data_IF_707489133734
#
_entry.id   IF_707489133734
#
_cell.length_a   1.000
_cell.length_b   1.000
_cell.length_c   1.000
_cell.angle_alpha   90.00
_cell.angle_beta   90.00
_cell.angle_gamma   90.00
#
_symmetry.space_group_name_H-M   'P 1'
#
loop_
_entity.id
_entity.type
_entity.pdbx_description
1 polymer ?
#
# COMPACT_ATOMS: atom_id res chain seq x y z
N UNK A 1 17.51 14.31 -10.37
CA UNK A 1 17.38 13.25 -9.49
C UNK A 1 18.27 13.38 -8.21
N UNK A 2 17.21 13.98 -6.93
CA UNK A 2 17.65 13.74 -5.43
C UNK A 2 17.53 12.35 -5.10
N UNK A 3 18.82 12.43 -3.93
CA UNK A 3 18.47 11.07 -3.16
C UNK A 3 17.91 11.36 -2.36
N UNK A 4 17.32 9.39 -1.50
CA UNK A 4 16.22 9.33 -0.71
C UNK A 4 16.23 10.45 0.92
N UNK A 5 17.72 10.89 0.80
CA UNK A 5 18.07 11.33 1.95
C UNK A 5 17.91 12.85 1.67
N UNK A 6 17.64 13.14 0.06
CA UNK A 6 17.32 14.56 0.46
C UNK A 6 16.25 15.06 0.05
N UNK A 7 15.44 14.61 -0.41
CA UNK A 7 13.46 14.59 -0.01
C UNK A 7 12.53 14.01 0.88
N UNK A 8 11.94 15.05 1.18
CA UNK A 8 11.17 14.07 2.37
C UNK A 8 10.26 13.61 1.83
N UNK A 9 10.11 13.05 2.87
CA UNK A 9 9.00 11.38 2.40
C UNK A 9 7.85 12.12 2.59
N UNK A 10 6.89 10.91 2.68
CA UNK A 10 5.33 10.91 3.37
C UNK A 10 4.91 10.75 4.52
N UNK A 11 5.97 10.44 5.12
CA UNK A 11 6.17 9.83 6.66
C UNK A 11 6.79 11.14 7.23
N UNK A 12 7.35 12.07 6.87
CA UNK A 12 8.06 13.32 7.33
C UNK A 12 7.24 14.18 7.55
N UNK A 13 6.57 14.39 6.25
CA UNK A 13 5.53 15.27 5.68
C UNK A 13 4.30 15.29 6.30
N UNK A 14 3.83 14.20 6.83
CA UNK A 14 2.75 13.94 7.90
C UNK A 14 3.04 13.90 9.09
N UNK A 15 4.01 13.55 9.70
CA UNK A 15 4.72 14.28 11.23
C UNK A 15 4.72 15.23 11.35
N UNK A 16 5.36 16.26 9.83
CA UNK A 16 5.29 17.82 10.12
C UNK A 16 4.10 18.16 10.06
N UNK A 17 3.06 17.88 9.79
CA UNK A 17 1.49 18.49 9.42
C UNK A 17 1.23 17.78 10.63
N UNK A 18 1.37 16.99 12.00
CA UNK A 18 0.78 16.74 13.10
C UNK A 18 0.15 15.48 13.72
N UNK A 19 0.39 14.81 11.88
CA UNK A 19 -0.13 13.43 12.40
C UNK A 19 1.10 11.97 13.76
N UNK A 20 0.57 11.40 14.16
CA UNK A 20 1.33 10.42 14.50
C UNK A 20 1.52 9.49 14.00
N UNK A 21 2.60 8.81 13.63
CA UNK A 21 3.26 8.16 12.52
C UNK A 21 3.19 6.37 12.86
N UNK A 22 2.36 6.03 12.55
CA UNK A 22 3.29 4.50 12.91
C UNK A 22 3.28 3.55 11.94
N UNK A 23 4.61 2.56 11.85
CA UNK A 23 4.65 1.63 10.99
C UNK A 23 4.96 0.15 11.41
N UNK A 24 4.12 -0.47 11.28
CA UNK A 24 3.90 -2.08 11.40
C UNK A 24 4.36 -2.75 9.81
N UNK A 25 5.17 -3.36 10.03
CA UNK A 25 5.82 -4.30 9.27
C UNK A 25 5.93 -6.23 9.35
N UNK A 26 5.25 -6.54 8.74
CA UNK A 26 5.68 -8.03 8.64
C UNK A 26 7.03 -8.38 7.27
N UNK A 27 7.28 -7.52 6.42
CA UNK A 27 9.08 -7.81 5.90
C UNK A 27 9.75 -7.26 6.98
N UNK A 28 11.85 -7.71 6.34
CA UNK A 28 12.43 -7.53 6.89
C UNK A 28 13.07 -6.13 6.96
N UNK A 29 13.58 -5.71 8.15
CA UNK A 29 13.83 -4.19 8.36
C UNK A 29 15.46 -4.13 7.44
N UNK A 30 16.08 -4.97 6.98
CA UNK A 30 17.29 -4.83 6.13
C UNK A 30 17.74 -5.98 5.27
N UNK A 31 17.81 -5.38 3.98
CA UNK A 31 17.64 -6.57 3.01
C UNK A 31 18.14 -5.13 1.50
N UNK A 32 18.75 -5.96 0.33
CA UNK A 32 19.11 -5.23 -1.37
C UNK A 32 17.97 -4.58 -1.54
N UNK A 33 16.63 -4.90 -0.84
CA UNK A 33 15.50 -4.62 -1.88
C UNK A 33 14.31 -3.72 -0.32
N UNK A 34 14.51 -4.05 1.12
CA UNK A 34 13.99 -3.28 1.71
C UNK A 34 14.53 -2.56 2.21
N UNK A 35 15.91 -2.15 2.28
CA UNK A 35 16.73 -1.20 3.28
C UNK A 35 16.04 0.22 2.52
N UNK A 36 15.93 0.75 1.33
CA UNK A 36 15.30 2.08 0.81
C UNK A 36 13.65 2.36 1.70
N UNK A 37 13.09 1.23 1.83
CA UNK A 37 11.69 1.61 2.59
C UNK A 37 11.85 1.67 4.21
N UNK A 38 12.96 0.72 4.76
CA UNK A 38 13.45 0.86 6.02
C UNK A 38 13.56 2.48 6.33
N UNK A 39 14.26 3.49 5.20
CA UNK A 39 14.92 4.73 5.52
C UNK A 39 13.46 5.60 5.97
N UNK A 40 12.34 5.12 4.90
CA UNK A 40 10.88 5.80 5.09
C UNK A 40 10.43 5.31 6.62
N UNK A 41 10.66 4.33 6.70
CA UNK A 41 9.65 3.96 7.83
C UNK A 41 10.46 4.24 9.02
N UNK A 42 11.68 4.36 9.10
CA UNK A 42 12.75 5.00 10.59
C UNK A 42 12.07 6.27 10.67
N UNK A 43 11.53 6.89 9.95
CA UNK A 43 10.68 8.73 10.34
C UNK A 43 9.49 8.50 11.18
N UNK A 44 9.31 7.05 11.36
CA UNK A 44 7.97 6.83 12.00
C UNK A 44 8.06 7.05 13.29
N UNK A 45 7.27 7.82 14.01
CA UNK A 45 7.22 7.59 15.59
C UNK A 45 6.85 6.67 16.27
N UNK A 46 6.39 5.66 15.63
CA UNK A 46 6.21 4.01 15.95
C UNK A 46 6.57 2.99 15.26
N UNK A 47 7.51 2.60 15.46
CA UNK A 47 8.14 1.23 14.58
C UNK A 47 7.42 -0.24 15.22
N UNK A 48 7.41 -0.96 14.53
CA UNK A 48 7.13 -2.57 15.05
C UNK A 48 7.54 -3.49 13.57
N UNK A 49 8.21 -4.48 13.52
CA UNK A 49 8.96 -5.20 12.58
C UNK A 49 8.65 -6.75 13.16
N UNK A 50 7.77 -7.41 12.80
CA UNK A 50 7.22 -8.53 13.78
C UNK A 50 7.92 -10.21 13.28
N UNK A 51 8.66 -10.04 11.71
CA UNK A 51 9.46 -11.30 11.26
C UNK A 51 11.06 -10.31 10.56
N UNK A 52 11.86 -9.33 12.09
CA UNK A 52 13.10 -9.39 12.52
C UNK A 52 14.07 -10.26 12.65
N UNK A 53 14.44 -10.57 11.11
CA UNK A 53 15.83 -11.88 11.23
C UNK A 53 16.99 -10.84 10.18
N UNK A 54 18.18 -10.18 10.88
CA UNK A 54 19.31 -10.37 10.39
C UNK A 54 19.82 -11.82 9.50
N UNK A 55 20.14 -11.94 8.33
CA UNK A 55 20.81 -12.86 7.83
C UNK A 55 20.27 -13.91 7.23
N UNK A 56 19.10 -14.29 8.14
CA UNK A 56 18.61 -15.67 7.32
C UNK A 56 17.95 -15.57 6.57
N UNK A 57 17.19 -16.67 5.61
CA UNK A 57 16.31 -16.83 4.83
C UNK A 57 15.00 -16.74 5.11
N UNK A 58 14.23 -15.70 4.74
CA UNK A 58 12.60 -15.42 5.27
C UNK A 58 12.31 -16.65 5.34
N UNK A 59 12.18 -17.28 6.41
CA UNK A 59 10.79 -18.02 6.98
C UNK A 59 10.43 -16.81 7.60
N UNK A 60 9.16 -16.53 7.22
CA UNK A 60 8.32 -15.85 8.10
C UNK A 60 7.60 -16.74 9.17
N UNK A 61 7.92 -15.97 10.14
CA UNK A 61 7.80 -16.52 11.60
C UNK A 61 6.02 -16.56 11.64
N UNK A 62 5.63 -15.40 11.56
CA UNK A 62 4.14 -14.77 11.53
C UNK A 62 4.06 -14.58 9.78
N UNK A 63 2.82 -14.76 9.58
CA UNK A 63 2.13 -14.35 9.02
C UNK A 63 1.37 -12.74 8.77
N UNK A 64 1.09 -12.15 7.83
CA UNK A 64 0.30 -10.45 7.56
C UNK A 64 -0.79 -10.58 8.46
N UNK A 65 -1.73 -11.59 9.27
CA UNK A 65 -2.54 -11.58 10.15
C UNK A 65 -2.18 -11.04 11.51
N UNK A 66 -0.78 -11.59 11.91
CA UNK A 66 -0.23 -10.62 12.84
C UNK A 66 -0.07 -10.15 13.13
N UNK A 67 -0.06 -8.17 11.69
CA UNK A 67 0.01 -7.31 11.99
C UNK A 67 -1.57 -6.47 12.61
N UNK A 68 -2.60 -7.47 12.15
CA UNK A 68 -3.58 -6.90 13.23
C UNK A 68 -3.68 -7.07 14.90
N UNK A 69 -3.01 -7.94 15.20
CA UNK A 69 -2.86 -7.97 16.86
C UNK A 69 -1.45 -6.63 16.64
N UNK A 70 -0.82 -6.32 16.27
CA UNK A 70 0.00 -5.20 16.37
C UNK A 70 -0.53 -3.82 15.97
N UNK A 71 -1.83 -3.81 15.47
CA UNK A 71 -3.04 -2.99 14.97
C UNK A 71 -3.97 -2.36 15.95
N UNK A 72 -4.18 -3.52 16.94
CA UNK A 72 -5.19 -3.00 17.80
C UNK A 72 -4.24 -2.93 18.65
N UNK A 73 -3.29 -2.85 19.27
CA UNK A 73 -2.50 -1.96 20.59
C UNK A 73 -2.24 -0.14 20.19
N UNK A 74 -2.69 -0.28 18.94
CA UNK A 74 -2.49 1.58 18.54
C UNK A 74 -3.76 1.99 19.35
N UNK A 75 -3.69 3.19 20.53
CA UNK A 75 -4.84 3.46 21.32
C UNK A 75 -5.42 4.64 20.15
N UNK A 76 -7.06 4.55 20.54
CA UNK A 76 -7.70 5.54 19.93
C UNK A 76 -7.25 6.80 20.55
N UNK A 77 -7.26 7.83 19.76
CA UNK A 77 -6.97 8.68 19.93
C UNK A 77 -8.05 10.44 19.20
N UNK A 78 -8.70 10.96 19.64
CA UNK A 78 -9.34 11.97 19.25
C UNK A 78 -8.71 13.09 18.95
N UNK A 79 -7.73 13.32 19.96
CA UNK A 79 -6.90 14.79 19.96
C UNK A 79 -5.48 14.78 19.17
N UNK A 80 -4.91 13.56 18.23
CA UNK A 80 -3.91 13.54 17.34
C UNK A 80 -4.43 13.36 16.41
N UNK A 81 -4.00 13.45 15.06
CA UNK A 81 -4.16 12.68 13.93
C UNK A 81 -3.24 11.48 14.02
N UNK A 82 -3.98 10.55 12.97
CA UNK A 82 -3.01 8.87 13.08
C UNK A 82 -2.74 8.89 12.07
N UNK A 83 -1.65 8.04 11.57
CA UNK A 83 -1.17 7.49 9.96
C UNK A 83 -0.58 6.39 10.46
N UNK A 84 -1.58 4.75 9.88
CA UNK A 84 -0.54 3.88 10.19
C UNK A 84 -0.55 3.08 8.69
N UNK A 85 0.40 3.00 8.93
CA UNK A 85 1.21 1.87 7.20
C UNK A 85 1.48 0.65 8.00
N UNK A 86 0.66 -0.36 6.94
CA UNK A 86 0.76 -1.79 7.19
C UNK A 86 1.91 -2.32 6.00
N UNK A 87 2.62 -2.86 6.47
CA UNK A 87 3.53 -2.87 5.68
C UNK A 87 3.44 -4.59 5.37
N UNK A 88 2.92 -5.26 4.66
CA UNK A 88 2.79 -6.89 4.49
C UNK A 88 3.62 -7.42 3.85
N UNK A 89 3.58 -8.36 3.11
CA UNK A 89 4.37 -9.44 2.39
C UNK A 89 3.75 -9.97 2.02
N UNK A 90 2.04 -9.97 1.91
CA UNK A 90 1.22 -10.28 0.41
C UNK A 90 1.76 -11.72 -0.10
N UNK A 91 1.54 -11.21 -1.79
CA UNK A 91 1.07 -12.39 -2.34
C UNK A 91 2.48 -12.58 -3.18
N UNK A 92 3.85 -12.10 -2.12
CA UNK A 92 5.07 -12.32 -2.83
C UNK A 92 5.66 -13.54 -3.30
N UNK A 93 6.53 -13.59 -4.02
CA UNK A 93 6.87 -15.30 -4.10
C UNK A 93 7.24 -15.94 -3.35
N UNK A 94 7.31 -17.60 -3.51
CA UNK A 94 7.38 -18.39 -2.44
C UNK A 94 5.75 -18.24 -2.09
N UNK A 95 4.71 -18.34 -2.53
CA UNK A 95 3.61 -17.97 -2.64
C UNK A 95 3.12 -19.39 -1.23
N UNK A 96 3.53 -20.33 -1.11
CA UNK A 96 3.19 -21.71 -0.29
C UNK A 96 3.27 -20.82 1.37
N UNK A 97 4.20 -20.03 1.38
CA UNK A 97 4.73 -19.29 2.58
C UNK A 97 3.86 -18.25 2.98
N UNK A 98 3.31 -17.76 2.11
CA UNK A 98 2.43 -16.69 2.49
C UNK A 98 1.17 -16.94 3.15
N UNK A 99 0.79 -17.85 3.56
CA UNK A 99 -0.45 -18.28 4.32
C UNK A 99 -0.16 -19.76 5.03
N UNK A 100 -1.04 -19.62 6.30
CA UNK A 100 -1.01 -20.78 6.70
C UNK A 100 -1.60 -22.13 6.51
N UNK A 101 -0.87 -23.67 6.86
CA UNK A 101 -2.02 -24.93 6.07
C UNK A 101 -3.07 -24.98 5.87
N UNK A 102 -4.09 -24.28 6.97
CA UNK A 102 -5.48 -24.28 7.00
C UNK A 102 -6.36 -23.27 5.74
N UNK A 103 -5.40 -22.09 4.97
CA UNK A 103 -5.72 -22.04 3.60
C UNK A 103 -5.19 -22.82 2.88
N UNK A 104 -4.17 -23.89 2.41
CA UNK A 104 -4.14 -24.71 1.61
C UNK A 104 -5.37 -25.39 1.32
N UNK A 105 -5.02 -25.58 -0.01
CA UNK A 105 -6.74 -26.14 -0.76
C UNK A 105 -5.84 -27.87 -1.25
N UNK A 106 -6.70 -28.91 -1.23
CA UNK A 106 -6.86 -29.62 -1.00
C UNK A 106 -6.07 -30.54 -2.36
N UNK A 107 -6.95 -30.08 -3.33
CA UNK A 107 -6.26 -30.66 -4.97
C UNK A 107 -5.03 -30.64 -5.25
N UNK A 108 -3.67 -30.09 -5.27
CA UNK A 108 -2.64 -29.85 -5.11
C UNK A 108 -2.15 -29.36 -6.55
N UNK A 109 -3.20 -28.51 -7.03
CA UNK A 109 -3.24 -28.04 -8.79
C UNK A 109 -2.38 -27.33 -8.76
N UNK A 110 -1.49 -27.02 -9.90
CA UNK A 110 -0.18 -25.89 -10.37
C UNK A 110 -1.11 -24.41 -10.38
N UNK A 111 -0.76 -23.65 -9.27
CA UNK A 111 -1.25 -22.29 -9.38
C UNK A 111 -1.79 -21.73 -7.92
N UNK A 112 -2.40 -22.89 -7.45
CA UNK A 112 -3.18 -22.63 -6.06
C UNK A 112 -2.45 -22.41 -4.86
N UNK A 113 -0.95 -22.05 -4.87
CA UNK A 113 -0.23 -21.81 -3.90
C UNK A 113 -0.74 -20.20 -3.78
N UNK A 114 -0.25 -19.68 -5.28
CA UNK A 114 -0.67 -18.42 -4.95
C UNK A 114 -2.05 -17.90 -5.09
N UNK A 115 -3.46 -18.27 -5.31
CA UNK A 115 -4.49 -18.38 -5.38
C UNK A 115 -4.97 -18.45 -4.02
N UNK A 116 -4.47 -19.42 -2.90
CA UNK A 116 -4.22 -19.41 -1.60
C UNK A 116 -3.89 -18.16 -0.93
N UNK A 117 -2.68 -17.58 -1.51
CA UNK A 117 -1.91 -16.32 -0.93
C UNK A 117 -2.89 -15.06 -0.99
N UNK A 118 -3.50 -14.99 -1.91
CA UNK A 118 -4.09 -14.03 -2.24
C UNK A 118 -5.48 -13.93 -1.48
N UNK A 119 -6.30 -15.83 -1.03
CA UNK A 119 -7.43 -15.63 -0.65
C UNK A 119 -6.94 -14.69 1.09
N UNK A 120 -5.69 -15.51 1.62
CA UNK A 120 -5.39 -15.29 3.23
C UNK A 120 -5.19 -14.09 2.95
N UNK A 121 -4.38 -12.84 1.48
CA UNK A 121 -4.58 -11.44 2.20
C UNK A 121 -5.99 -11.07 1.93
N UNK A 122 -6.58 -10.95 1.58
CA UNK A 122 -8.10 -10.82 0.94
C UNK A 122 -9.01 -11.02 2.56
N UNK A 123 -8.40 -12.18 3.23
CA UNK A 123 -9.38 -12.38 4.56
C UNK A 123 -8.25 -11.37 5.84
N UNK A 124 -7.02 -11.54 5.56
CA UNK A 124 -6.37 -10.34 6.70
C UNK A 124 -7.08 -8.88 6.45
N UNK A 125 -6.96 -8.40 5.13
CA UNK A 125 -7.55 -6.98 4.82
C UNK A 125 -9.00 -6.91 5.38
N UNK A 126 -9.70 -8.12 5.15
CA UNK A 126 -10.97 -8.20 5.74
C UNK A 126 -10.83 -7.93 7.52
N UNK A 127 -10.23 -8.67 8.24
CA UNK A 127 -9.94 -8.31 9.38
C UNK A 127 -9.54 -7.05 10.35
N UNK A 128 -8.20 -6.54 8.98
CA UNK A 128 -7.99 -5.37 9.44
C UNK A 128 -9.48 -4.38 8.92
N UNK A 129 -10.13 -3.98 8.37
CA UNK A 129 -11.18 -3.07 8.09
C UNK A 129 -11.99 -3.36 9.12
N UNK A 130 -12.76 -5.12 9.48
CA UNK A 130 -13.36 -5.45 10.57
C UNK A 130 -13.37 -4.29 11.73
N UNK A 131 -11.95 -5.08 12.27
CA UNK A 131 -11.51 -3.93 13.36
C UNK A 131 -11.64 -2.67 12.96
N UNK A 132 -11.04 -1.94 12.40
CA UNK A 132 -11.13 -0.86 11.99
C UNK A 132 -12.41 -0.11 12.05
N UNK A 133 -13.28 -0.54 11.68
CA UNK A 133 -14.44 0.43 11.59
C UNK A 133 -15.45 0.50 13.44
N UNK A 134 -14.72 -0.86 14.20
CA UNK A 134 -15.53 -0.53 15.35
C UNK A 134 -14.58 0.60 16.37
N UNK A 135 -13.72 1.46 15.47
CA UNK A 135 -12.49 2.36 16.14
C UNK A 135 -13.31 3.71 16.08
N UNK A 136 -13.76 4.03 16.77
CA UNK A 136 -14.22 5.97 17.01
C UNK A 136 -13.57 7.12 16.17
N UNK A 137 -12.45 6.51 15.89
CA UNK A 137 -10.90 7.41 15.24
C UNK A 137 -10.89 7.11 13.89
N UNK A 138 -11.77 5.65 13.33
CA UNK A 138 -11.55 5.46 11.77
C UNK A 138 -11.82 6.50 10.80
N UNK A 139 -11.03 7.15 9.66
CA UNK A 139 -11.41 7.74 8.67
C UNK A 139 -11.05 6.89 7.77
N UNK A 140 -10.22 6.51 7.16
CA UNK A 140 -9.75 5.90 5.64
C UNK A 140 -8.65 5.39 6.16
N UNK A 141 -9.43 3.60 4.94
CA UNK A 141 -8.56 2.87 4.40
C UNK A 141 -8.26 2.71 3.28
N UNK A 142 -6.77 2.79 3.02
CA UNK A 142 -6.27 2.82 1.68
C UNK A 142 -5.38 1.74 1.48
N UNK A 143 -5.98 0.79 0.29
CA UNK A 143 -5.41 -0.90 -0.24
C UNK A 143 -4.38 -0.18 -1.36
N UNK A 144 -3.22 -0.71 -1.87
CA UNK A 144 -2.75 -0.82 -2.99
C UNK A 144 -1.33 -1.25 -2.77
N UNK A 145 -1.09 -2.28 -3.99
CA UNK A 145 0.36 -2.88 -4.05
C UNK A 145 1.49 -2.38 -5.11
N UNK A 146 2.77 -2.23 -4.52
CA UNK A 146 3.57 -1.70 -4.93
C UNK A 146 3.84 -2.43 -6.65
N UNK A 147 3.32 -3.83 -6.71
CA UNK A 147 2.99 -4.53 -8.11
C UNK A 147 2.28 -5.23 -8.30
N UNK A 148 2.61 -6.03 -9.37
CA UNK A 148 1.63 -7.07 -9.71
C UNK A 148 2.17 -8.00 -9.68
N UNK A 149 1.59 -9.04 -10.12
CA UNK A 149 2.13 -10.79 -10.31
C UNK A 149 2.01 -11.29 -11.36
N UNK A 150 2.93 -12.36 -12.22
CA UNK A 150 2.64 -13.29 -13.03
C UNK A 150 2.78 -14.83 -12.18
N UNK A 151 1.48 -15.55 -12.08
CA UNK A 151 2.04 -16.84 -11.57
C UNK A 151 2.88 -17.73 -11.61
N UNK A 152 3.52 -17.61 -13.02
CA UNK A 152 4.46 -18.28 -13.97
C UNK A 152 5.39 -17.59 -13.85
N UNK A 153 5.99 -16.65 -13.70
CA UNK A 153 7.12 -15.97 -14.25
C UNK A 153 7.69 -14.79 -12.65
N UNK A 154 6.78 -15.05 -11.76
CA UNK A 154 6.67 -13.82 -11.00
C UNK A 154 6.97 -12.28 -11.30
N UNK A 155 7.27 -11.50 -10.99
CA UNK A 155 7.65 -10.31 -10.95
C UNK A 155 9.14 -9.39 -11.69
N UNK A 156 9.69 -10.92 -12.29
CA UNK A 156 10.92 -10.44 -12.99
C UNK A 156 10.90 -9.25 -14.43
N UNK A 157 11.49 -8.25 -14.58
CA UNK A 157 11.34 -7.37 -15.83
C UNK A 157 11.61 -8.66 -16.81
N UNK A 158 12.37 -9.94 -16.91
CA UNK A 158 12.79 -10.49 -18.18
C UNK A 158 12.30 -12.00 -17.77
N UNK A 159 11.58 -12.23 -18.87
CA UNK A 159 10.84 -11.51 -19.83
C UNK A 159 9.19 -10.89 -19.36
N UNK A 160 9.22 -9.66 -19.27
CA UNK A 160 8.26 -8.59 -18.44
C UNK A 160 6.96 -9.13 -19.24
N UNK A 161 6.03 -8.97 -18.37
CA UNK A 161 4.35 -9.18 -18.53
C UNK A 161 3.43 -8.30 -18.15
N UNK A 162 2.49 -8.08 -18.82
CA UNK A 162 1.55 -6.89 -18.10
C UNK A 162 0.99 -6.77 -16.79
N UNK A 163 0.39 -8.11 -16.31
CA UNK A 163 0.46 -8.35 -15.41
C UNK A 163 1.38 -8.27 -13.88
N UNK A 164 2.32 -8.24 -14.16
CA UNK A 164 3.23 -7.54 -13.01
C UNK A 164 3.29 -6.05 -12.95
N UNK A 165 2.24 -5.55 -13.55
CA UNK A 165 2.02 -3.89 -13.70
C UNK A 165 0.50 -3.41 -13.19
N UNK A 166 0.02 -4.59 -13.15
CA UNK A 166 -1.48 -4.60 -12.63
C UNK A 166 -2.10 -4.58 -11.33
N UNK A 167 -2.04 -3.89 -10.70
CA UNK A 167 -2.45 -3.67 -9.21
C UNK A 167 -3.84 -3.08 -8.87
N UNK A 168 -4.37 -4.30 -7.78
CA UNK A 168 -5.32 -3.42 -6.66
C UNK A 168 -5.35 -2.25 -6.21
N UNK A 169 -6.33 -0.92 -6.49
CA UNK A 169 -6.06 0.14 -5.37
C UNK A 169 -7.96 0.62 -5.31
N UNK A 170 -7.76 0.77 -3.74
CA UNK A 170 -9.20 0.87 -3.53
C UNK A 170 -9.06 1.29 -1.80
N UNK A 171 -9.93 2.37 -1.68
CA UNK A 171 -10.60 2.88 -0.06
C UNK A 171 -11.55 2.72 0.43
N UNK A 172 -11.55 2.28 1.66
CA UNK A 172 -12.78 2.54 2.29
C UNK A 172 -12.60 3.39 3.17
N UNK A 173 -13.96 4.48 3.58
CA UNK A 173 -14.30 5.72 3.93
C UNK A 173 -15.14 5.93 4.96
N UNK A 174 -14.88 6.29 6.11
CA UNK A 174 -15.47 6.82 7.80
C UNK A 174 -17.22 7.29 6.96
N UNK A 175 -17.96 7.07 7.62
CA UNK A 175 -19.43 8.23 7.52
C UNK A 175 -18.98 9.35 8.30
N UNK A 176 -18.19 9.83 9.07
CA UNK A 176 -17.29 10.53 9.55
C UNK A 176 -16.71 11.31 8.50
N UNK A 177 -15.56 10.97 7.87
CA UNK A 177 -14.29 11.33 6.77
C UNK A 177 -15.59 11.98 5.59
N UNK A 178 -16.73 10.85 4.97
CA UNK A 178 -17.61 11.38 3.74
C UNK A 178 -18.12 12.63 4.16
N UNK A 179 -18.41 13.16 5.76
CA UNK A 179 -19.63 14.16 5.61
C UNK A 179 -18.43 15.27 5.74
N UNK A 180 -17.18 15.00 6.21
CA UNK A 180 -16.26 16.46 6.71
C UNK A 180 -15.26 16.58 5.42
N UNK A 181 -15.76 15.41 4.89
CA UNK A 181 -14.49 16.08 3.10
C UNK A 181 -15.25 15.36 2.33
N UNK A 182 -16.40 16.05 2.14
CA UNK A 182 -17.31 15.71 0.47
C UNK A 182 -16.15 15.77 -1.13
N UNK A 183 -15.87 16.68 -1.15
CA UNK A 183 -15.46 17.16 -2.22
C UNK A 183 -14.06 15.99 -2.18
N UNK A 184 -13.44 15.62 -1.43
CA UNK A 184 -12.37 14.85 -1.53
C UNK A 184 -13.19 13.55 -1.77
N UNK A 185 -14.36 13.00 -1.29
CA UNK A 185 -14.54 12.07 -2.03
C UNK A 185 -15.89 11.83 -3.11
N UNK A 186 -16.11 12.70 -3.61
CA UNK A 186 -16.75 13.64 -4.90
C UNK A 186 -15.95 13.39 -5.92
N UNK A 187 -14.62 13.90 -5.78
CA UNK A 187 -13.69 13.65 -6.27
C UNK A 187 -12.74 12.57 -6.81
N UNK A 188 -12.85 11.37 -5.78
CA UNK A 188 -11.97 9.94 -5.93
C UNK A 188 -13.17 9.10 -6.67
N UNK A 189 -15.02 9.40 -6.53
CA UNK A 189 -15.83 8.58 -7.23
C UNK A 189 -16.08 9.40 -9.16
N UNK A 190 -15.13 10.27 -9.64
CA UNK A 190 -15.08 10.70 -10.71
C UNK A 190 -14.00 10.14 -11.17
N UNK A 191 -12.92 10.19 -10.78
CA UNK A 191 -11.72 10.06 -10.86
C UNK A 191 -11.28 8.31 -10.94
N UNK A 192 -12.36 7.16 -10.22
CA UNK A 192 -12.85 5.61 -9.98
C UNK A 192 -12.37 4.98 -11.67
N UNK A 193 -12.90 5.69 -12.62
CA UNK A 193 -12.56 5.36 -13.79
C UNK A 193 -11.46 5.41 -14.66
N UNK A 194 -10.35 6.47 -14.36
CA UNK A 194 -9.33 6.95 -15.15
C UNK A 194 -8.44 6.17 -14.13
N UNK A 195 -7.31 5.67 -15.05
CA UNK A 195 -5.77 5.39 -14.96
C UNK A 195 -5.23 6.17 -13.73
N UNK A 196 -4.26 5.58 -13.19
CA UNK A 196 -3.59 5.88 -11.77
C UNK A 196 -2.40 4.84 -11.41
N UNK A 197 -1.02 5.22 -11.31
CA UNK A 197 0.05 4.62 -11.37
C UNK A 197 0.64 5.00 -9.65
N UNK A 198 1.62 3.85 -9.22
CA UNK A 198 2.13 4.24 -7.80
C UNK A 198 3.26 5.19 -7.74
N UNK A 199 3.44 5.97 -8.61
CA UNK A 199 4.20 7.38 -8.87
C UNK A 199 3.42 8.32 -8.26
N UNK A 200 1.69 8.34 -8.14
CA UNK A 200 0.94 9.62 -8.13
C UNK A 200 0.89 8.77 -6.23
N UNK A 201 1.31 8.01 -5.78
CA UNK A 201 0.80 7.25 -4.21
C UNK A 201 1.22 9.19 -3.13
N UNK A 202 1.93 9.47 -3.65
CA UNK A 202 2.19 10.76 -2.71
C UNK A 202 1.61 11.45 -2.98
N UNK A 203 1.04 12.04 -4.32
CA UNK A 203 0.06 12.66 -4.03
C UNK A 203 -1.41 12.28 -3.54
N UNK A 204 -1.95 11.49 -3.75
CA UNK A 204 -3.12 10.88 -3.41
C UNK A 204 -2.58 11.16 -1.60
N UNK A 205 -2.42 10.41 -0.92
CA UNK A 205 -1.88 10.86 0.33
C UNK A 205 -1.82 11.96 0.72
N UNK A 206 -1.08 12.75 0.23
CA UNK A 206 -1.52 14.44 0.18
C UNK A 206 -2.82 14.94 0.50
N UNK A 207 -3.73 14.44 -0.65
CA UNK A 207 -4.75 14.64 -0.83
C UNK A 207 -5.81 14.23 0.30
N UNK A 208 -5.72 13.10 0.59
CA UNK A 208 -6.40 12.33 1.71
C UNK A 208 -6.07 13.02 3.06
N UNK A 209 -4.92 13.17 3.55
CA UNK A 209 -4.32 13.91 4.79
C UNK A 209 -4.36 15.20 4.71
N UNK A 210 -5.13 15.69 4.00
CA UNK A 210 -5.08 17.17 3.76
C UNK A 210 -3.88 17.88 3.69
N UNK A 211 -2.81 17.95 3.45
CA UNK A 211 -1.26 18.39 3.45
C UNK A 211 -0.75 18.76 2.24
N UNK A 212 -1.71 19.70 1.64
CA UNK A 212 -1.47 19.77 0.03
C UNK A 212 -0.48 21.06 -0.17
N UNK A 213 -0.31 21.70 0.55
CA UNK A 213 0.76 23.07 1.32
C UNK A 213 1.99 22.34 1.10
N UNK A 214 2.48 21.50 0.07
CA UNK A 214 3.83 20.89 0.01
C UNK A 214 4.69 21.11 -1.55
N UNK A 215 5.52 21.92 -1.72
CA UNK A 215 6.24 21.89 -3.08
C UNK A 215 6.21 21.05 -3.93
N UNK A 216 6.35 19.66 -3.37
CA UNK A 216 6.43 18.14 -4.55
C UNK A 216 4.88 17.75 -4.43
N UNK A 217 3.84 18.35 -3.91
CA UNK A 217 2.44 18.20 -4.34
C UNK A 217 2.10 18.41 -5.56
N UNK A 218 1.57 17.52 -6.69
CA UNK A 218 0.86 18.47 -7.78
C UNK A 218 -0.49 17.72 -8.00
N UNK A 219 -1.50 18.71 -7.95
CA UNK A 219 -2.82 18.14 -8.12
C UNK A 219 -3.31 17.40 -9.30
N UNK A 220 -2.60 17.74 -10.80
CA UNK A 220 -2.46 16.86 -11.66
C UNK A 220 -2.90 15.43 -11.44
N UNK A 221 -1.86 14.93 -10.67
CA UNK A 221 -1.53 13.71 -9.58
C UNK A 221 -2.70 13.08 -9.00
N UNK A 222 -3.35 13.97 -8.04
CA UNK A 222 -4.35 13.80 -7.21
C UNK A 222 -5.49 13.12 -7.59
N UNK A 223 -6.01 12.19 -7.71
CA UNK A 223 -7.29 11.84 -7.67
C UNK A 223 -8.42 11.99 -6.80
N UNK A 224 -8.11 12.49 -5.48
CA UNK A 224 -8.56 13.56 -4.72
C UNK A 224 -9.25 14.95 -4.87
N UNK A 225 -8.08 15.48 -5.95
CA UNK A 225 -8.42 16.92 -6.81
C UNK A 225 -9.80 16.61 -7.84
N UNK A 226 -10.47 17.96 -8.21
CA UNK A 226 -10.63 18.23 -9.20
C UNK A 226 -10.09 18.09 -10.29
N UNK A 227 -8.72 18.71 -10.09
CA UNK A 227 -7.83 19.17 -11.24
C UNK A 227 -7.16 17.84 -11.65
N UNK A 228 -7.40 16.53 -11.07
CA UNK A 228 -6.44 15.25 -11.94
C UNK A 228 -6.90 15.45 -13.41
N UNK A 229 -5.83 15.35 -13.66
CA UNK A 229 -5.86 15.15 -15.25
C UNK A 229 -5.32 14.41 -16.01
N UNK A 230 -4.49 13.37 -15.38
CA UNK A 230 -3.81 12.17 -16.33
C UNK A 230 -4.42 11.16 -17.08
N UNK A 231 -4.43 10.85 -17.88
CA UNK A 231 -4.74 10.44 -19.09
C UNK A 231 -3.84 8.83 -19.55
N UNK A 232 -4.33 8.05 -20.10
CA UNK A 232 -3.68 6.69 -20.30
C UNK A 232 -2.24 7.27 -21.51
N UNK A 233 -2.18 7.74 -21.49
CA UNK A 233 -1.37 8.59 -23.09
C UNK A 233 -0.24 9.03 -22.02
N UNK A 234 -0.36 9.22 -20.95
CA UNK A 234 0.35 10.44 -20.12
C UNK A 234 1.35 9.26 -19.09
N UNK A 235 0.40 7.91 -19.15
CA UNK A 235 1.04 6.82 -17.96
C UNK A 235 1.88 5.49 -18.26
N UNK A 236 2.75 5.80 -17.86
CA UNK A 236 4.46 4.47 -17.94
C UNK A 236 4.57 3.66 -16.64
N UNK A 237 4.92 2.73 -16.83
CA UNK A 237 5.70 2.25 -15.88
C UNK A 237 6.42 1.61 -16.07
N UNK A 238 7.93 0.98 -15.02
CA UNK A 238 8.78 -0.05 -15.52
C UNK A 238 9.73 1.47 -15.50
N UNK A 239 9.77 2.61 -14.53
CA UNK A 239 10.63 4.29 -15.01
C UNK A 239 10.55 4.34 -16.44
N UNK A 240 9.42 4.66 -16.95
CA UNK A 240 8.97 5.13 -18.47
C UNK A 240 9.31 4.18 -19.15
N UNK A 241 9.86 2.85 -19.15
CA UNK A 241 9.72 1.86 -20.32
C UNK A 241 8.98 1.60 -20.88
N UNK A 242 7.43 1.53 -20.29
CA UNK A 242 6.29 1.16 -21.38
C UNK A 242 5.21 2.12 -20.46
N UNK A 243 4.46 2.71 -22.21
CA UNK A 243 3.31 2.93 -21.75
C UNK A 243 2.17 2.02 -21.62
N UNK A 244 1.44 2.43 -20.67
CA UNK A 244 0.37 2.06 -20.12
C UNK A 244 -0.43 1.70 -21.54
N UNK A 245 -0.86 2.31 -22.41
CA UNK A 245 -1.76 2.30 -23.55
C UNK A 245 -1.04 1.93 -24.53
N UNK A 246 0.04 1.24 -24.33
CA UNK A 246 0.88 -0.07 -24.87
C UNK A 246 0.33 -1.46 -24.46
N UNK A 247 -0.55 -1.66 -23.37
CA UNK A 247 -1.55 -2.84 -22.76
C UNK A 247 -2.24 -3.40 -23.65
N UNK A 248 -1.97 -4.52 -24.55
CA UNK A 248 -3.06 -5.12 -25.37
C UNK A 248 -4.58 -5.88 -24.69
N UNK A 249 -4.24 -5.55 -23.51
CA UNK A 249 -5.80 -5.99 -22.46
C UNK A 249 -6.26 -4.85 -22.09
N UNK A 250 -6.74 -3.52 -21.79
CA UNK A 250 -7.35 -2.46 -21.75
C UNK A 250 -7.76 -1.87 -22.69
#
# INVERSE_FOLDING_TARGET
DRSLAESPSIVEIARAAGYHVSWLSNQNRLGGWDSPTTVIANEADHQVWINETIGEKIQSRHYDDALVDELQKIPVNHEAKQLVFLHVLGCHSNYEQRYPSSYASRDGEPGEDYDNAVRFSDDFTRQVYEYLRTRSDFQALLFFSDHGENPKHGHTLDPFTWEMVRIPLWAVFSDNFIQSSPEVVKALQQNVVNFFTNDMVFDLLCGLLDIKDQPYYDPENDPTSTSYSRTLQDLTTTSGKFRIADDPNL
#
